data_IF_655767454160
#
_entry.id   IF_655767454160
#
_cell.length_a   1.000
_cell.length_b   1.000
_cell.length_c   1.000
_cell.angle_alpha   90.00
_cell.angle_beta   90.00
_cell.angle_gamma   90.00
#
_symmetry.space_group_name_H-M   'P 1'
#
loop_
_entity.id
_entity.type
_entity.pdbx_description
1 polymer ?
#
# COMPACT_ATOMS: atom_id res chain seq x y z
N UNK A 1 -17.64 12.08 -10.92
CA UNK A 1 -17.03 11.14 -10.01
C UNK A 1 -17.11 11.40 -8.62
N UNK A 2 -18.04 10.68 -7.95
CA UNK A 2 -18.78 10.24 -6.71
C UNK A 2 -17.84 9.28 -5.61
N UNK A 3 -17.56 10.52 -4.50
CA UNK A 3 -16.58 9.28 -2.98
C UNK A 3 -17.79 8.84 -2.56
N UNK A 4 -17.81 7.72 -2.10
CA UNK A 4 -19.18 7.15 -1.01
C UNK A 4 -18.01 7.13 0.24
N UNK A 5 -18.34 7.69 1.47
CA UNK A 5 -17.64 7.85 2.44
C UNK A 5 -18.82 6.77 3.34
N UNK A 6 -18.26 6.05 4.61
CA UNK A 6 -19.20 5.34 5.50
C UNK A 6 -19.73 6.01 6.46
N UNK A 7 -19.44 7.49 6.67
CA UNK A 7 -20.11 7.77 7.66
C UNK A 7 -21.54 9.04 7.30
N UNK A 8 -22.43 8.37 7.20
CA UNK A 8 -23.57 9.57 7.33
C UNK A 8 -24.94 8.30 8.49
N UNK A 9 -24.71 9.22 9.71
CA UNK A 9 -25.10 8.46 10.55
C UNK A 9 -26.98 8.57 10.28
N UNK A 10 -27.86 7.66 10.42
CA UNK A 10 -29.01 7.48 10.87
C UNK A 10 -30.21 8.13 9.28
N UNK A 11 -30.42 7.00 8.69
CA UNK A 11 -30.99 7.03 7.48
C UNK A 11 -30.88 5.33 7.10
N UNK A 12 -31.44 4.77 6.37
CA UNK A 12 -31.34 3.30 6.09
C UNK A 12 -29.97 3.09 5.29
N UNK A 13 -29.19 2.09 5.62
CA UNK A 13 -28.27 1.89 4.83
C UNK A 13 -28.25 1.67 4.22
N UNK A 14 -28.48 2.14 2.70
CA UNK A 14 -28.01 1.59 0.82
C UNK A 14 -26.72 0.80 1.09
N UNK A 15 -27.08 -0.62 0.42
CA UNK A 15 -25.92 -0.89 -0.42
C UNK A 15 -24.98 -0.22 -1.16
N UNK A 16 -23.69 -0.55 -1.55
CA UNK A 16 -22.99 0.38 -2.70
C UNK A 16 -23.64 0.04 -3.92
N UNK A 17 -23.70 -1.26 -4.08
CA UNK A 17 -24.76 -1.55 -5.11
C UNK A 17 -26.01 -0.85 -4.80
N UNK A 18 -26.60 -0.85 -3.94
CA UNK A 18 -28.28 -0.02 -3.79
C UNK A 18 -27.94 1.55 -4.48
N UNK A 19 -26.84 2.05 -4.12
CA UNK A 19 -26.55 3.49 -4.78
C UNK A 19 -26.01 4.02 -5.74
N UNK A 20 -25.35 2.39 -6.63
CA UNK A 20 -25.10 2.77 -7.81
C UNK A 20 -25.74 2.79 -8.60
N UNK A 21 -27.57 2.20 -8.66
CA UNK A 21 -28.06 1.75 -8.96
C UNK A 21 -29.42 3.03 -8.94
N UNK A 22 -29.58 3.68 -7.73
CA UNK A 22 -30.05 5.13 -7.02
C UNK A 22 -29.54 5.76 -7.83
N UNK A 23 -28.20 6.12 -8.29
CA UNK A 23 -27.60 7.03 -9.23
C UNK A 23 -27.32 6.89 -10.41
N UNK A 24 -28.28 5.77 -10.89
CA UNK A 24 -27.85 5.55 -12.14
C UNK A 24 -26.12 5.43 -12.83
N UNK A 25 -24.81 4.74 -12.08
CA UNK A 25 -24.09 4.97 -12.35
C UNK A 25 -23.77 3.31 -13.43
N UNK A 26 -23.23 3.57 -14.29
CA UNK A 26 -22.88 2.70 -15.57
C UNK A 26 -21.55 2.07 -15.15
N UNK A 27 -20.65 2.31 -14.31
CA UNK A 27 -19.57 1.45 -13.63
C UNK A 27 -19.04 2.05 -12.15
N UNK A 28 -17.67 1.65 -11.77
CA UNK A 28 -17.43 2.01 -10.63
C UNK A 28 -15.94 1.85 -10.80
N UNK A 29 -14.97 2.35 -10.14
CA UNK A 29 -13.55 2.21 -9.42
C UNK A 29 -13.48 2.12 -7.91
N UNK A 30 -13.42 0.75 -7.42
CA UNK A 30 -13.14 0.63 -5.85
C UNK A 30 -11.64 0.85 -5.51
N UNK A 31 -11.36 1.71 -4.52
CA UNK A 31 -9.99 2.23 -4.06
C UNK A 31 -10.32 2.10 -2.65
N UNK A 32 -8.82 1.65 -1.91
CA UNK A 32 -8.47 1.85 -0.59
C UNK A 32 -10.19 1.24 0.67
N UNK A 33 -10.78 0.19 -0.39
CA UNK A 33 -11.62 -0.11 0.19
C UNK A 33 -11.57 -1.36 0.89
N UNK A 34 -12.10 -2.08 2.31
CA UNK A 34 -12.23 -3.14 2.56
C UNK A 34 -12.97 -4.16 1.57
N UNK A 35 -11.94 -4.83 1.11
CA UNK A 35 -12.28 -6.12 -0.02
C UNK A 35 -13.15 -6.96 0.47
N UNK A 36 -13.46 -7.51 2.03
CA UNK A 36 -14.06 -8.40 2.36
C UNK A 36 -15.21 -8.38 3.34
N UNK A 37 -15.84 -6.72 2.66
CA UNK A 37 -17.07 -5.93 3.53
C UNK A 37 -18.21 -6.41 2.15
N UNK A 38 -19.21 -7.11 3.35
CA UNK A 38 -20.26 -7.88 2.14
C UNK A 38 -20.54 -7.13 1.21
N UNK A 39 -20.56 -5.46 1.60
CA UNK A 39 -21.39 -4.38 0.39
C UNK A 39 -20.36 -4.27 -0.81
N UNK A 40 -19.22 -4.58 -0.48
CA UNK A 40 -17.98 -4.40 -1.51
C UNK A 40 -17.72 -5.41 -2.44
N UNK A 41 -17.92 -6.52 -1.78
CA UNK A 41 -18.45 -8.27 -2.55
C UNK A 41 -19.53 -8.33 -3.25
N UNK A 42 -20.54 -7.94 -2.87
CA UNK A 42 -22.07 -7.53 -3.58
C UNK A 42 -21.53 -6.86 -4.56
N UNK A 43 -21.08 -5.49 -5.01
CA UNK A 43 -21.13 -4.82 -5.80
C UNK A 43 -20.01 -5.47 -6.62
N UNK A 44 -19.01 -6.05 -7.08
CA UNK A 44 -18.05 -6.88 -7.54
C UNK A 44 -18.20 -7.99 -7.80
N UNK A 45 -19.63 -8.67 -7.66
CA UNK A 45 -20.50 -9.63 -8.33
C UNK A 45 -21.48 -9.52 -8.79
N UNK A 46 -21.86 -7.82 -8.76
CA UNK A 46 -23.10 -7.50 -9.86
C UNK A 46 -22.99 -7.42 -11.39
N UNK A 47 -23.71 -7.13 -12.01
CA UNK A 47 -23.76 -6.72 -13.50
C UNK A 47 -23.23 -5.33 -13.59
N UNK A 48 -22.83 -4.60 -12.77
CA UNK A 48 -22.44 -3.38 -12.36
C UNK A 48 -20.91 -3.30 -13.39
N UNK A 49 -20.27 -2.68 -13.91
CA UNK A 49 -18.81 -2.93 -14.50
C UNK A 49 -17.97 -2.33 -13.55
N UNK A 50 -17.02 -2.81 -12.91
CA UNK A 50 -16.49 -2.74 -11.42
C UNK A 50 -15.08 -2.78 -12.39
N UNK A 51 -14.13 -1.54 -12.24
CA UNK A 51 -12.17 -1.78 -11.86
C UNK A 51 -11.74 -1.52 -10.33
N UNK A 52 -10.88 -3.10 -9.71
CA UNK A 52 -10.65 -3.04 -8.63
C UNK A 52 -9.47 -1.58 -8.68
N UNK A 53 -8.83 -1.32 -8.09
CA UNK A 53 -7.12 -1.06 -7.41
C UNK A 53 -6.47 -1.88 -6.30
N UNK A 54 -5.24 -2.36 -6.73
CA UNK A 54 -4.83 -3.31 -5.69
C UNK A 54 -5.73 -4.22 -5.04
N UNK A 55 -6.42 -4.71 -5.77
CA UNK A 55 -7.66 -6.17 -5.08
C UNK A 55 -7.51 -7.06 -6.22
N UNK A 56 -7.05 -7.89 -6.20
CA UNK A 56 -7.62 -9.02 -7.55
C UNK A 56 -8.75 -9.61 -7.29
N UNK A 57 -9.96 -9.78 -8.01
CA UNK A 57 -11.18 -10.39 -8.38
C UNK A 57 -11.61 -10.96 -9.72
N UNK A 58 -11.95 -12.04 -9.43
CA UNK A 58 -12.50 -12.90 -10.51
C UNK A 58 -13.38 -12.01 -11.84
N UNK A 59 -14.06 -11.62 -11.15
CA UNK A 59 -15.16 -10.82 -11.98
C UNK A 59 -14.72 -9.52 -12.68
N UNK A 60 -13.71 -8.83 -11.83
CA UNK A 60 -12.86 -7.65 -12.30
C UNK A 60 -12.04 -7.24 -13.12
N UNK A 61 -11.56 -6.09 -14.04
CA UNK A 61 -10.84 -5.85 -13.82
C UNK A 61 -9.58 -5.43 -12.52
N UNK A 62 -8.33 -5.80 -13.02
CA UNK A 62 -7.85 -5.24 -11.67
C UNK A 62 -6.15 -4.44 -11.93
N UNK A 63 -5.94 -3.40 -11.51
CA UNK A 63 -4.94 -2.20 -11.82
C UNK A 63 -4.12 -2.24 -10.98
N UNK A 64 -3.08 -2.39 -10.27
CA UNK A 64 -1.96 -2.29 -9.54
C UNK A 64 -0.88 -2.16 -9.63
N UNK A 65 -0.27 -1.43 -8.38
CA UNK A 65 1.66 -1.12 -8.51
C UNK A 65 2.16 -1.94 -8.61
N UNK A 66 3.02 -2.38 -9.29
CA UNK A 66 4.33 -3.92 -9.09
C UNK A 66 4.99 -3.71 -7.36
N UNK A 67 4.10 -4.24 -6.29
CA UNK A 67 4.55 -4.15 -5.23
C UNK A 67 5.57 -5.08 -4.97
N UNK A 68 6.00 -6.12 -5.58
CA UNK A 68 7.28 -6.99 -5.93
C UNK A 68 8.29 -6.63 -6.15
N UNK A 69 8.09 -5.76 -7.08
CA UNK A 69 9.47 -5.69 -7.64
C UNK A 69 9.73 -3.82 -6.78
N UNK A 70 8.84 -3.35 -6.58
CA UNK A 70 9.07 -2.17 -5.96
C UNK A 70 9.98 -2.64 -4.32
N UNK A 71 9.07 -3.27 -3.73
CA UNK A 71 10.06 -3.91 -2.48
C UNK A 71 11.44 -4.61 -2.85
N UNK A 72 11.09 -5.50 -4.07
CA UNK A 72 13.16 -5.53 -4.16
C UNK A 72 13.67 -4.61 -4.39
N UNK A 73 13.73 -3.56 -5.72
CA UNK A 73 14.14 -2.23 -5.57
C UNK A 73 14.63 -1.55 -4.47
N UNK A 74 13.39 -1.13 -2.91
CA UNK A 74 13.83 -0.86 -2.04
C UNK A 74 14.56 -1.74 -0.69
N UNK A 75 14.68 -3.21 -1.09
CA UNK A 75 15.56 -3.61 -0.14
C UNK A 75 17.15 -3.35 -1.11
N UNK A 76 16.94 -3.85 -2.00
CA UNK A 76 18.89 -3.75 -3.01
C UNK A 76 19.17 -2.70 -2.61
N UNK A 77 18.44 -1.44 -2.69
CA UNK A 77 19.05 -0.05 -2.74
C UNK A 77 19.41 0.09 -1.15
N UNK A 78 18.62 -0.28 0.06
CA UNK A 78 18.49 -0.40 1.48
C UNK A 78 20.62 -0.93 1.50
N UNK A 79 20.43 -2.36 0.64
CA UNK A 79 21.45 -3.28 1.37
C UNK A 79 22.70 -3.12 0.49
N UNK A 80 22.56 -2.05 -0.61
CA UNK A 80 23.42 -1.28 -1.10
C UNK A 80 24.14 0.07 -0.62
N UNK A 81 23.10 0.37 0.82
CA UNK A 81 23.68 1.50 0.77
C UNK A 81 24.53 0.87 2.35
N UNK A 82 24.58 -0.18 2.41
CA UNK A 82 25.85 -1.15 3.86
C UNK A 82 25.25 -1.58 4.78
N UNK A 83 23.58 -1.40 5.05
CA UNK A 83 22.73 -1.87 5.59
C UNK A 83 22.47 -3.42 5.47
N UNK A 84 22.22 -4.36 6.59
CA UNK A 84 22.58 -5.34 6.74
C UNK A 84 21.27 -6.13 7.98
N UNK A 85 21.32 -5.32 8.80
CA UNK A 85 20.35 -5.56 9.78
C UNK A 85 18.92 -4.70 9.41
N UNK A 86 17.77 -5.17 8.65
CA UNK A 86 16.89 -4.75 8.26
C UNK A 86 15.45 -4.65 8.82
N UNK A 87 14.92 -3.97 9.52
CA UNK A 87 13.64 -4.05 9.82
C UNK A 87 12.23 -3.71 8.59
N UNK A 88 11.17 -4.51 8.80
CA UNK A 88 10.23 -4.21 8.56
C UNK A 88 8.69 -3.85 8.95
N UNK A 89 8.44 -2.68 9.49
CA UNK A 89 7.00 -2.56 9.34
C UNK A 89 5.81 -2.64 8.67
N UNK A 90 5.27 -3.81 8.79
CA UNK A 90 4.55 -3.87 7.32
C UNK A 90 2.93 -3.65 7.63
N UNK A 91 1.72 -3.12 6.69
CA UNK A 91 0.76 -3.34 6.79
C UNK A 91 -0.34 -4.23 7.36
N UNK A 92 -1.61 -4.32 7.55
CA UNK A 92 -2.28 -5.07 8.15
C UNK A 92 -2.20 -6.48 6.65
N UNK A 93 -2.49 -7.65 7.67
CA UNK A 93 -2.23 -8.73 6.51
C UNK A 93 -4.04 -9.17 5.99
N UNK A 94 -5.21 -8.56 6.97
CA UNK A 94 -6.29 -8.98 6.46
C UNK A 94 -6.90 -8.83 5.19
N UNK A 95 -5.62 -10.16 4.22
CA UNK A 95 -6.77 -10.14 2.79
C UNK A 95 -6.15 -9.03 1.89
N UNK A 96 -5.49 -8.30 2.41
CA UNK A 96 -4.33 -7.42 1.58
C UNK A 96 -3.49 -8.00 0.84
N UNK A 97 -3.78 -8.14 -1.09
CA UNK A 97 -2.91 -8.81 -1.99
C UNK A 97 -1.37 -8.14 -1.72
N UNK A 98 -1.51 -6.31 -1.40
CA UNK A 98 0.09 -5.70 -1.41
C UNK A 98 0.58 -5.29 -0.18
N UNK A 99 -0.20 -6.13 0.78
CA UNK A 99 0.51 -6.42 2.10
C UNK A 99 1.51 -7.77 2.07
N UNK A 100 0.54 -8.77 1.20
CA UNK A 100 1.11 -10.11 1.36
C UNK A 100 2.33 -10.09 -0.03
N UNK A 101 2.01 -9.17 -1.08
CA UNK A 101 2.83 -9.02 -2.11
C UNK A 101 4.80 -8.32 -1.33
N UNK A 102 4.44 -7.55 -0.98
CA UNK A 102 5.20 -6.24 -0.77
C UNK A 102 6.22 -7.36 0.69
N UNK A 103 5.38 -8.23 1.34
CA UNK A 103 6.32 -9.24 2.94
C UNK A 103 6.53 -10.80 1.81
N UNK A 104 6.35 -10.83 1.02
CA UNK A 104 6.72 -11.83 0.32
C UNK A 104 7.87 -11.72 -1.07
N UNK A 105 7.90 -10.45 -1.24
CA UNK A 105 8.93 -9.80 -2.12
C UNK A 105 10.38 -9.02 -1.23
N UNK A 106 9.30 -8.54 0.16
CA UNK A 106 10.67 -8.80 1.33
C UNK A 106 11.18 -9.66 1.92
N UNK A 107 10.93 -11.18 1.60
CA UNK A 107 11.74 -12.17 2.65
C UNK A 107 12.50 -12.67 1.48
N UNK A 108 12.15 -12.74 -0.03
CA UNK A 108 12.69 -13.48 -0.97
C UNK A 108 13.87 -12.73 -0.70
N UNK A 109 14.00 -11.74 -1.15
CA UNK A 109 14.69 -10.29 -1.25
C UNK A 109 15.94 -10.61 -0.35
N UNK A 110 15.69 -10.30 1.03
CA UNK A 110 16.92 -10.20 2.28
C UNK A 110 17.37 -12.23 2.05
N UNK A 111 16.36 -13.40 1.59
CA UNK A 111 17.34 -14.52 1.40
C UNK A 111 18.66 -14.51 0.26
N UNK A 112 17.71 -14.27 -0.65
CA UNK A 112 18.68 -13.83 -2.20
C UNK A 112 19.74 -12.99 -1.76
N UNK A 113 19.76 -11.79 -0.60
CA UNK A 113 21.09 -11.67 -0.18
C UNK A 113 21.61 -11.97 0.79
N UNK A 114 21.21 -13.12 1.21
CA UNK A 114 21.73 -14.37 2.33
C UNK A 114 21.85 -12.96 3.46
N UNK A 115 21.08 -12.15 3.91
CA UNK A 115 20.58 -11.58 5.14
C UNK A 115 19.36 -12.15 5.99
N UNK A 116 19.58 -11.90 7.32
CA UNK A 116 18.73 -12.54 8.10
C UNK A 116 17.44 -11.88 8.42
N UNK A 117 16.68 -12.36 9.07
CA UNK A 117 15.26 -11.44 9.20
C UNK A 117 14.85 -12.48 10.52
N UNK A 118 15.52 -11.61 11.77
CA UNK A 118 14.72 -11.67 12.95
C UNK A 118 13.63 -11.83 13.02
N UNK A 119 12.51 -12.74 13.82
CA UNK A 119 11.18 -12.72 13.88
C UNK A 119 10.81 -10.98 14.78
N UNK A 120 11.55 -10.74 15.55
CA UNK A 120 11.38 -9.22 16.12
C UNK A 120 11.72 -8.14 15.09
N UNK A 121 12.65 -8.51 14.11
CA UNK A 121 12.17 -7.44 12.93
C UNK A 121 11.02 -7.03 12.33
N UNK A 122 9.98 -8.23 12.50
CA UNK A 122 9.02 -7.99 11.33
C UNK A 122 7.84 -7.51 12.48
N UNK A 123 7.04 -6.59 12.20
CA UNK A 123 6.27 -5.68 13.22
C UNK A 123 5.13 -5.20 12.35
N UNK A 124 3.88 -5.21 12.69
CA UNK A 124 2.79 -4.44 12.01
C UNK A 124 2.06 -3.38 12.21
N UNK A 125 1.83 -2.61 11.24
CA UNK A 125 1.10 -1.38 11.69
C UNK A 125 -0.33 -1.34 10.42
N UNK A 126 -0.77 -0.66 10.73
CA UNK A 126 -1.91 -0.11 9.80
C UNK A 126 -1.36 0.92 8.49
N UNK A 127 -1.68 0.92 7.00
CA UNK A 127 -1.38 1.47 6.39
C UNK A 127 -1.73 3.07 6.81
N UNK A 128 -1.33 4.05 7.02
CA UNK A 128 -1.97 5.33 7.16
C UNK A 128 -1.48 5.67 8.72
N UNK A 129 -1.47 4.46 9.65
CA UNK A 129 -1.17 4.59 11.08
C UNK A 129 0.00 4.94 11.40
N UNK A 130 -0.29 6.32 11.96
CA UNK A 130 1.23 7.09 12.37
C UNK A 130 1.31 6.83 13.66
N UNK A 131 0.62 6.47 14.74
CA UNK A 131 0.83 6.12 16.61
C UNK A 131 1.21 4.66 16.05
N UNK A 132 0.66 3.56 15.53
CA UNK A 132 1.18 2.00 15.53
C UNK A 132 2.36 2.03 14.84
N UNK A 133 2.71 2.60 13.90
CA UNK A 133 4.58 2.73 13.33
C UNK A 133 4.94 3.13 14.53
N UNK A 134 4.66 4.82 14.96
CA UNK A 134 5.77 5.10 16.72
C UNK A 134 5.71 4.04 17.03
N UNK A 135 5.00 3.22 17.97
CA UNK A 135 5.14 2.55 18.61
C UNK A 135 5.45 1.32 18.00
N UNK A 136 5.91 0.89 17.24
CA UNK A 136 6.65 -0.44 16.70
C UNK A 136 8.01 0.18 16.72
N UNK A 137 8.30 1.54 16.06
CA UNK A 137 9.18 2.00 15.99
C UNK A 137 10.61 2.07 17.19
N UNK A 138 9.35 2.30 18.23
CA UNK A 138 10.13 2.21 19.53
C UNK A 138 10.67 0.95 20.65
N UNK A 139 9.79 -0.16 19.88
CA UNK A 139 9.79 -1.49 19.93
C UNK A 139 11.07 -2.16 18.92
N UNK A 140 11.26 -1.67 18.65
CA UNK A 140 12.59 -1.95 17.52
C UNK A 140 13.88 -1.41 17.85
N UNK A 141 14.02 -0.27 18.50
CA UNK A 141 15.10 0.59 18.83
C UNK A 141 15.62 0.11 20.44
N UNK A 142 14.74 -0.44 20.65
CA UNK A 142 15.02 -0.94 22.44
C UNK A 142 14.95 -2.30 22.41
N UNK A 143 15.64 -2.87 21.49
CA UNK A 143 16.36 -4.39 21.03
C UNK A 143 17.77 -4.45 21.87
N UNK A 144 17.98 -5.66 21.99
CA UNK A 144 19.23 -5.57 22.27
C UNK A 144 20.15 -5.66 20.84
N UNK A 145 19.86 -6.09 19.88
CA UNK A 145 20.80 -5.41 18.31
C UNK A 145 19.15 -4.74 17.57
N UNK A 146 19.03 -3.72 17.13
CA UNK A 146 18.63 -2.76 16.70
C UNK A 146 18.81 -2.97 15.56
N UNK A 147 17.39 -2.75 14.40
CA UNK A 147 18.11 -2.53 13.18
C UNK A 147 18.44 -1.30 12.89
N UNK A 148 19.21 -1.35 11.79
CA UNK A 148 19.76 0.06 11.34
C UNK A 148 19.34 1.13 9.75
N UNK A 149 18.10 -0.03 9.45
CA UNK A 149 17.21 0.61 8.81
C UNK A 149 16.06 0.45 8.84
N UNK A 150 15.03 0.87 9.08
CA UNK A 150 13.32 0.35 9.39
C UNK A 150 12.60 0.68 7.59
N UNK A 151 12.04 0.22 7.57
CA UNK A 151 11.02 -0.04 6.42
C UNK A 151 9.75 0.00 6.55
N UNK A 152 8.91 0.85 6.24
CA UNK A 152 7.30 1.10 6.79
C UNK A 152 6.21 0.79 5.63
N UNK A 153 5.03 0.91 5.57
CA UNK A 153 4.02 0.38 5.00
C UNK A 153 4.27 1.22 4.06
N UNK A 154 4.06 2.45 4.24
CA UNK A 154 3.59 3.81 3.61
C UNK A 154 4.49 5.20 4.59
N UNK A 155 4.40 5.88 3.34
CA UNK A 155 5.25 7.09 3.84
C UNK A 155 4.67 8.12 5.09
N UNK A 156 3.12 7.65 4.97
CA UNK A 156 2.45 8.51 6.30
C UNK A 156 2.78 7.53 7.60
N UNK A 157 2.17 6.30 7.27
CA UNK A 157 2.90 5.92 9.00
C UNK A 157 4.23 5.93 9.07
N UNK A 158 5.66 6.29 8.01
CA UNK A 158 6.85 6.51 8.09
C UNK A 158 6.90 7.77 9.17
N UNK A 159 6.03 8.79 8.86
CA UNK A 159 6.12 10.30 9.89
C UNK A 159 6.29 9.89 11.16
N UNK A 160 5.36 8.91 11.83
CA UNK A 160 5.64 8.26 13.16
C UNK A 160 6.47 7.80 13.74
N UNK A 161 6.84 6.80 12.93
CA UNK A 161 8.53 6.31 13.28
C UNK A 161 9.56 7.44 13.31
N UNK A 162 9.48 8.15 12.47
CA UNK A 162 10.53 9.54 12.56
C UNK A 162 10.33 10.10 13.49
N UNK A 163 9.47 10.92 13.95
CA UNK A 163 9.05 11.17 15.00
C UNK A 163 9.47 10.68 16.65
N UNK A 164 9.34 9.53 16.49
CA UNK A 164 9.89 8.92 17.79
C UNK A 164 11.21 8.80 17.86
N UNK A 165 11.97 8.38 16.25
CA UNK A 165 13.20 8.44 16.33
C UNK A 165 14.02 9.69 16.81
N UNK A 166 13.66 11.24 16.38
CA UNK A 166 14.28 12.11 16.64
C UNK A 166 13.88 12.32 18.30
N UNK A 167 12.47 11.97 18.66
CA UNK A 167 12.33 12.18 20.45
C UNK A 167 13.34 11.67 20.85
N UNK A 168 13.89 9.87 20.28
CA UNK A 168 15.01 9.61 20.95
C UNK A 168 16.12 9.97 20.89
N UNK A 169 16.32 11.22 20.24
CA UNK A 169 17.69 11.86 19.64
C UNK A 169 18.43 11.23 18.86
N UNK A 170 18.14 10.67 18.15
CA UNK A 170 18.57 9.95 16.98
C UNK A 170 18.39 10.87 16.06
N UNK A 171 19.48 10.43 14.82
CA UNK A 171 19.90 11.15 13.72
C UNK A 171 19.47 10.40 12.35
N UNK A 172 18.48 10.56 11.53
CA UNK A 172 18.39 10.33 10.07
C UNK A 172 19.43 10.59 8.91
N UNK A 173 19.98 10.32 8.21
CA UNK A 173 20.35 8.81 8.00
C UNK A 173 21.15 8.05 9.21
N UNK A 174 21.90 9.03 9.37
CA UNK A 174 23.31 8.68 10.38
C UNK A 174 23.43 7.76 11.58
N UNK A 175 22.17 8.16 12.39
CA UNK A 175 22.62 6.87 13.12
C UNK A 175 21.74 5.34 13.02
N UNK A 176 20.09 5.68 12.17
CA UNK A 176 19.10 5.03 11.83
C UNK A 176 18.78 5.59 10.26
N UNK A 177 18.71 4.68 9.56
CA UNK A 177 18.16 5.02 8.01
C UNK A 177 16.31 4.25 8.11
N UNK A 178 15.65 5.13 7.55
CA UNK A 178 14.39 5.24 7.25
C UNK A 178 13.94 4.84 5.58
N UNK A 179 13.04 4.11 5.12
CA UNK A 179 12.25 4.00 3.61
C UNK A 179 11.04 3.71 3.85
N UNK A 180 10.11 4.59 3.11
CA UNK A 180 8.64 4.40 3.13
C UNK A 180 7.89 3.90 1.69
N UNK A 181 6.99 3.88 1.54
CA UNK A 181 6.39 3.45 0.31
C UNK A 181 5.08 4.91 0.31
N UNK A 182 5.02 4.91 -1.66
CA UNK A 182 4.21 5.55 -1.88
C UNK A 182 4.56 7.20 -2.74
N UNK A 183 5.49 7.28 -2.04
CA UNK A 183 6.18 8.57 -3.08
C UNK A 183 5.08 9.64 -2.87
N UNK A 184 4.53 9.77 -2.02
CA UNK A 184 4.01 11.15 -1.28
C UNK A 184 4.68 12.59 -1.19
N UNK A 185 4.08 13.20 -1.58
CA UNK A 185 4.41 14.73 -1.98
C UNK A 185 5.49 14.84 -1.14
N UNK A 186 4.59 14.82 0.31
CA UNK A 186 4.94 15.05 1.80
C UNK A 186 6.68 14.18 1.70
N UNK A 187 6.74 13.29 1.31
CA UNK A 187 8.02 12.48 1.06
C UNK A 187 9.29 13.46 1.10
N UNK A 188 8.67 13.99 -0.09
CA UNK A 188 10.03 14.99 -0.79
C UNK A 188 10.35 16.15 -0.22
N UNK A 189 9.39 16.94 0.90
CA UNK A 189 9.13 18.02 1.84
C UNK A 189 10.17 17.95 3.12
N UNK A 190 10.33 17.13 3.40
CA UNK A 190 11.16 16.65 4.61
C UNK A 190 12.78 16.62 4.13
N UNK A 191 13.21 17.31 5.53
CA UNK A 191 14.78 17.04 5.54
C UNK A 191 15.20 16.10 6.74
N UNK A 192 16.29 14.91 6.37
CA UNK A 192 16.37 14.79 4.52
C UNK A 192 15.10 14.26 4.63
N UNK A 193 14.81 14.02 2.93
CA UNK A 193 13.80 13.41 1.87
C UNK A 193 13.61 11.72 2.33
N UNK A 194 12.96 11.84 2.17
CA UNK A 194 12.38 10.25 2.15
C UNK A 194 12.69 9.33 1.27
N UNK A 195 13.81 8.27 1.24
CA UNK A 195 13.69 7.46 0.31
C UNK A 195 12.45 6.35 0.61
N UNK A 196 11.70 5.94 -0.77
CA UNK A 196 10.78 5.66 -1.29
C UNK A 196 10.48 4.86 -2.17
N UNK A 197 9.48 3.79 -2.17
CA UNK A 197 8.86 4.03 -3.99
C UNK A 197 7.75 4.74 -4.17
N UNK A 198 8.14 5.41 -5.12
CA UNK A 198 6.85 6.06 -6.02
C UNK A 198 5.96 5.34 -6.87
N UNK A 199 4.72 5.65 -6.36
CA UNK A 199 3.76 4.49 -7.16
C UNK A 199 3.08 5.84 -8.13
N UNK A 200 3.03 5.37 -9.51
CA UNK A 200 2.92 6.07 -10.93
C UNK A 200 1.39 5.97 -10.49
N UNK A 201 0.53 6.90 -9.61
CA UNK A 201 -1.15 6.64 -9.19
C UNK A 201 -1.74 7.47 -10.20
N UNK A 202 -0.65 7.94 -10.98
CA UNK A 202 -1.42 8.86 -12.14
C UNK A 202 -1.79 8.27 -13.60
N UNK A 203 -0.82 7.08 -13.29
CA UNK A 203 -0.76 5.60 -14.86
C UNK A 203 -1.76 4.97 -14.08
N UNK A 204 -1.94 4.91 -12.63
CA UNK A 204 -2.95 3.80 -12.62
C UNK A 204 -4.37 4.52 -12.47
N UNK A 205 -4.22 5.77 -12.37
CA UNK A 205 -5.47 6.23 -12.20
C UNK A 205 -6.29 6.50 -13.72
N UNK A 206 -5.40 6.37 -15.02
CA UNK A 206 -5.59 6.53 -16.06
C UNK A 206 -5.77 5.14 -16.34
N UNK A 207 -5.49 4.15 -16.57
CA UNK A 207 -5.22 2.89 -16.77
C UNK A 207 -7.18 2.21 -16.23
N UNK A 208 -7.02 2.43 -14.96
CA UNK A 208 -9.06 2.23 -14.17
C UNK A 208 -9.32 2.81 -15.13
N UNK A 209 -9.52 4.20 -14.96
CA UNK A 209 -10.54 4.47 -16.48
C UNK A 209 -11.00 4.40 -17.36
N UNK A 210 -9.72 3.70 -17.97
CA UNK A 210 -10.00 3.29 -19.54
C UNK A 210 -10.36 2.00 -19.85
N UNK A 211 -10.09 1.80 -18.97
CA UNK A 211 -10.48 -0.66 -18.69
C UNK A 211 -12.23 -0.54 -18.41
N UNK A 212 -12.59 1.20 -17.30
CA UNK A 212 -14.10 0.55 -16.95
C UNK A 212 -14.76 1.87 -17.98
N UNK A 213 -14.43 2.57 -18.87
CA UNK A 213 -14.87 2.87 -20.17
C UNK A 213 -15.39 2.24 -20.90
N UNK A 214 -13.75 0.93 -21.25
CA UNK A 214 -13.96 0.16 -22.02
C UNK A 214 -15.24 -0.74 -21.73
N UNK A 215 -15.19 -1.04 -20.20
CA UNK A 215 -16.23 -2.06 -20.14
C UNK A 215 -17.89 -1.86 -20.18
N UNK A 216 -18.18 -0.89 -20.08
CA UNK A 216 -19.19 -0.09 -20.23
C UNK A 216 -19.76 0.15 -21.40
N UNK A 217 -18.90 0.98 -22.67
CA UNK A 217 -19.05 0.72 -24.01
C UNK A 217 -18.95 -0.33 -24.48
N UNK A 218 -18.07 -1.68 -24.32
CA UNK A 218 -17.54 -2.59 -25.02
C UNK A 218 -18.16 -3.90 -24.62
N UNK A 219 -19.16 -4.25 -23.63
CA UNK A 219 -19.27 -5.30 -22.15
C UNK A 219 -19.17 -6.82 -23.00
N UNK A 220 -19.65 -7.10 -23.96
CA UNK A 220 -19.12 -8.09 -24.46
C UNK A 220 -17.71 -8.44 -25.53
N UNK A 221 -17.04 -7.68 -25.56
CA UNK A 221 -15.69 -7.71 -25.93
C UNK A 221 -14.62 -7.30 -25.21
N UNK A 222 -14.58 -6.60 -24.15
CA UNK A 222 -13.56 -5.83 -22.93
C UNK A 222 -13.09 -7.31 -22.21
N UNK A 223 -12.35 -7.35 -22.56
CA UNK A 223 -11.48 -8.67 -21.24
C UNK A 223 -11.40 -8.36 -20.42
N UNK A 224 -11.24 -9.25 -19.15
CA UNK A 224 -10.91 -8.73 -17.78
C UNK A 224 -9.75 -8.88 -17.47
N UNK A 225 -8.69 -7.98 -17.10
CA UNK A 225 -7.59 -7.87 -17.31
C UNK A 225 -6.81 -7.60 -15.73
N UNK A 226 -5.46 -8.35 -15.26
CA UNK A 226 -4.73 -7.69 -14.41
C UNK A 226 -3.13 -6.56 -15.07
N UNK A 227 -3.65 -5.76 -15.11
CA UNK A 227 -2.99 -4.50 -15.28
C UNK A 227 -2.05 -4.22 -14.43
N UNK A 228 -0.94 -3.48 -14.25
CA UNK A 228 1.05 -3.83 -13.55
C UNK A 228 1.41 -2.80 -13.76
N UNK A 229 1.36 -1.68 -12.64
CA UNK A 229 2.22 -0.38 -13.29
C UNK A 229 3.23 -0.63 -12.21
N UNK A 230 4.40 -0.29 -13.13
CA UNK A 230 5.75 0.03 -12.14
C UNK A 230 5.82 1.29 -11.43
N UNK A 231 6.29 1.39 -10.28
CA UNK A 231 7.00 2.34 -9.16
C UNK A 231 8.32 2.13 -9.70
N UNK A 232 8.55 3.62 -8.85
CA UNK A 232 10.12 4.23 -9.32
C UNK A 232 10.67 4.21 -7.50
N UNK A 233 11.75 3.86 -7.55
CA UNK A 233 12.56 4.24 -6.09
C UNK A 233 13.24 5.44 -6.61
N UNK A 234 12.70 6.73 -5.39
CA UNK A 234 12.98 8.02 -4.88
C UNK A 234 13.83 8.21 -4.17
#
# INVERSE_FOLDING_TARGET
LYALHKNSSARRKMSYLEHCKYRNFEGVAIVCADFNDPGVMELMNSEVPVVTIDYLHHNCTAVSSNNIQGMEDLVRYIYSQGHRRIAYIHGQQNGSAVTKDRLTSFYRTMDELKLEVPDEYIRTAGYLETKEAAKQTKELLNLENPPTCIIYPDDTALIGGRNVIIEMGLRIPKDISVAGYDGTRMSQLLHPKLTTIKQDTEEIGREAAKRLIGSIEKPKTTLLERVVIEGILI
#
